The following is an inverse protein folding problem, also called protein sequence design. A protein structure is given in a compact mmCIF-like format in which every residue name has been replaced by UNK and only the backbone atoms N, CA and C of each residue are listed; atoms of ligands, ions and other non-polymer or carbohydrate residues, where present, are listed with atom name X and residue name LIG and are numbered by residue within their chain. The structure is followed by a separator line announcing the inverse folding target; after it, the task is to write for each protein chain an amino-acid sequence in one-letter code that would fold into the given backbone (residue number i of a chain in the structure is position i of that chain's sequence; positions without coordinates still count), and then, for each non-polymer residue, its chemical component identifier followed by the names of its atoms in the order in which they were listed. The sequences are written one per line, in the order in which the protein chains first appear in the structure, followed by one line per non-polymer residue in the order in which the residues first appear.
data_IF_704890411816
#
_entry.id   IF_704890411816
#
_cell.length_a   1.000
_cell.length_b   1.000
_cell.length_c   1.000
_cell.angle_alpha   90.00
_cell.angle_beta   90.00
_cell.angle_gamma   90.00
#
_symmetry.space_group_name_H-M   'P 1'
#
loop_
_entity.id
_entity.type
_entity.pdbx_description
1 polymer ?
#
# COMPACT_ATOMS: atom_id res chain seq x y z
N UNK A 1 -6.28 -17.05 -11.47
CA UNK A 1 -6.73 -15.83 -11.64
C UNK A 1 -8.13 -15.32 -11.01
N UNK A 2 -8.59 -14.48 -10.42
CA UNK A 2 -9.72 -14.63 -10.17
C UNK A 2 -10.13 -13.19 -9.12
N UNK A 3 -11.30 -12.19 -9.60
CA UNK A 3 -11.49 -11.04 -9.45
C UNK A 3 -12.71 -11.56 -8.22
N UNK A 4 -12.25 -10.03 -7.30
CA UNK A 4 -12.68 -10.34 -6.04
C UNK A 4 -13.66 -8.78 -5.79
N UNK A 5 -14.32 -8.90 -5.15
CA UNK A 5 -15.29 -7.64 -4.78
C UNK A 5 -15.12 -8.04 -2.90
N UNK A 6 -14.23 -7.39 -2.33
CA UNK A 6 -13.70 -7.17 -0.73
C UNK A 6 -14.47 -5.60 -0.55
N UNK A 7 -16.04 -6.12 0.39
CA UNK A 7 -16.11 -5.20 1.25
C UNK A 7 -16.26 -5.15 2.89
N UNK A 8 -15.44 -4.42 3.19
CA UNK A 8 -16.04 -4.29 5.11
C UNK A 8 -16.39 -3.20 5.71
N UNK A 9 -16.80 -3.50 6.89
CA UNK A 9 -17.28 -2.50 8.01
C UNK A 9 -16.79 -2.51 9.06
N UNK A 10 -16.05 -1.83 9.73
CA UNK A 10 -15.52 -1.09 10.86
C UNK A 10 -16.48 -0.59 11.96
N UNK A 11 -16.80 -1.28 12.82
CA UNK A 11 -17.16 -0.50 13.82
C UNK A 11 -16.47 0.42 14.67
N UNK A 12 -15.01 0.21 14.32
CA UNK A 12 -14.09 1.15 15.09
C UNK A 12 -12.83 1.62 13.67
N UNK A 13 -13.49 2.47 12.82
CA UNK A 13 -12.59 2.88 11.69
C UNK A 13 -10.92 3.33 11.72
N UNK A 14 -10.61 3.81 13.37
CA UNK A 14 -9.32 4.13 13.56
C UNK A 14 -8.49 3.42 13.76
N UNK A 15 -8.90 2.08 14.24
CA UNK A 15 -7.94 0.94 14.91
C UNK A 15 -7.50 0.14 13.41
N UNK A 16 -7.79 -0.46 12.20
CA UNK A 16 -7.49 -1.27 12.04
C UNK A 16 -7.81 -1.31 10.36
N UNK A 17 -8.45 -0.26 9.96
CA UNK A 17 -8.75 0.78 8.39
C UNK A 17 -7.33 0.27 7.83
N UNK A 18 -5.93 0.94 8.33
CA UNK A 18 -4.89 1.21 7.35
C UNK A 18 -4.00 -0.75 7.16
N UNK A 19 -4.22 -1.44 8.65
CA UNK A 19 -3.74 -2.92 8.46
C UNK A 19 -4.51 -3.64 7.42
N UNK A 20 -5.67 -3.61 7.26
CA UNK A 20 -6.63 -3.82 6.66
C UNK A 20 -6.01 -3.50 4.98
N UNK A 21 -6.23 -2.53 4.60
CA UNK A 21 -5.60 -1.80 3.62
C UNK A 21 -4.55 -2.54 2.69
N UNK A 22 -3.41 -2.57 3.54
CA UNK A 22 -2.67 -3.00 3.78
C UNK A 22 -2.43 -4.58 3.18
N UNK A 23 -2.96 -5.23 4.07
CA UNK A 23 -3.13 -7.12 3.70
C UNK A 23 -3.70 -6.98 2.63
N UNK A 24 -4.73 -6.57 2.03
CA UNK A 24 -6.06 -6.16 0.89
C UNK A 24 -4.83 -6.19 -0.50
N UNK A 25 -3.96 -4.98 -0.38
CA UNK A 25 -3.06 -4.89 -1.01
C UNK A 25 -2.06 -6.27 -1.49
N UNK A 26 -1.39 -6.85 -0.44
CA UNK A 26 -0.26 -7.59 -0.35
C UNK A 26 -1.30 -8.85 -0.97
N UNK A 27 -2.45 -9.18 -0.66
CA UNK A 27 -3.33 -10.38 -1.44
C UNK A 27 -3.08 -9.79 -3.21
N UNK A 28 -3.45 -9.22 -2.96
CA UNK A 28 -4.04 -8.78 -4.71
C UNK A 28 -2.35 -8.70 -5.68
N UNK A 29 -2.51 -9.17 -6.94
CA UNK A 29 -1.32 -8.77 -7.88
C UNK A 29 -2.00 -7.16 -8.26
N UNK A 30 -3.13 -6.80 -8.34
CA UNK A 30 -3.74 -5.65 -9.18
C UNK A 30 -5.59 -5.43 -8.17
N UNK A 31 -5.10 -4.09 -7.78
CA UNK A 31 -6.62 -4.05 -7.01
C UNK A 31 -6.86 -2.50 -7.45
N UNK A 32 -8.32 -2.37 -6.87
CA UNK A 32 -9.16 -1.10 -7.21
C UNK A 32 -9.59 -0.56 -5.84
N UNK A 33 -9.54 0.69 -5.51
CA UNK A 33 -10.28 0.86 -4.46
C UNK A 33 -11.61 1.75 -4.60
N UNK A 34 -12.54 1.76 -5.12
CA UNK A 34 -14.22 2.32 -5.73
C UNK A 34 -14.65 2.97 -4.41
N UNK A 35 -14.72 2.63 -3.54
CA UNK A 35 -15.07 3.33 -2.14
C UNK A 35 -14.29 2.76 -1.30
N UNK A 36 -14.61 4.04 0.00
CA UNK A 36 -13.55 4.21 1.46
C UNK A 36 -13.60 2.50 1.91
N UNK A 37 -14.50 1.80 1.45
CA UNK A 37 -14.70 0.23 2.55
C UNK A 37 -14.50 -0.63 1.33
N UNK A 38 -14.62 -0.54 0.12
CA UNK A 38 -14.68 -1.67 -1.19
C UNK A 38 -13.40 -1.22 -1.83
N UNK A 39 -13.18 -2.63 -2.03
CA UNK A 39 -11.72 -2.64 -2.57
C UNK A 39 -12.64 -3.99 -3.81
N UNK A 40 -11.29 -4.14 -4.98
CA UNK A 40 -11.83 -4.83 -6.46
C UNK A 40 -10.28 -5.53 -6.63
N UNK A 41 -10.29 -6.63 -6.19
CA UNK A 41 -8.82 -7.09 -6.30
C UNK A 41 -9.06 -8.31 -7.01
N UNK A 42 -7.51 -7.95 -7.94
CA UNK A 42 -7.45 -9.76 -9.08
C UNK A 42 -6.28 -10.32 -7.47
N UNK A 43 -6.75 -11.82 -7.69
CA UNK A 43 -5.78 -12.85 -6.82
C UNK A 43 -5.49 -13.79 -7.39
N UNK A 44 -4.63 -15.08 -6.80
CA UNK A 44 -4.62 -16.33 -7.52
C UNK A 44 -4.70 -16.93 -6.43
N UNK A 45 -5.95 -17.31 -5.15
CA UNK A 45 -6.11 -17.54 -3.96
C UNK A 45 -7.50 -17.66 -3.78
N UNK A 46 -8.39 -18.73 -3.24
CA UNK A 46 -9.51 -18.80 -3.28
C UNK A 46 -10.38 -18.19 -1.91
N UNK A 47 -11.70 -17.48 -2.61
CA UNK A 47 -12.41 -16.69 -1.43
C UNK A 47 -12.12 -16.88 0.01
N UNK A 48 -12.16 -17.96 0.46
CA UNK A 48 -12.44 -18.68 1.66
C UNK A 48 -10.61 -18.31 2.60
N UNK A 49 -9.52 -18.26 1.52
CA UNK A 49 -8.57 -18.06 1.99
C UNK A 49 -8.22 -16.82 2.52
N UNK A 50 -8.34 -15.83 1.33
CA UNK A 50 -8.77 -13.99 1.27
C UNK A 50 -9.48 -14.16 2.78
N UNK A 51 -10.71 -14.44 2.69
CA UNK A 51 -11.41 -13.97 3.80
C UNK A 51 -10.95 -14.58 5.75
N UNK A 52 -10.44 -15.55 5.52
CA UNK A 52 -9.40 -16.59 6.69
C UNK A 52 -8.51 -15.01 6.94
N UNK A 53 -7.93 -14.79 5.97
CA UNK A 53 -6.70 -13.62 6.28
C UNK A 53 -7.23 -12.12 6.69
N UNK A 54 -7.73 -12.00 6.45
CA UNK A 54 -8.73 -10.71 6.41
C UNK A 54 -8.96 -10.50 7.70
N UNK A 55 -9.98 -11.82 8.25
CA UNK A 55 -10.64 -11.63 9.55
C UNK A 55 -10.12 -11.82 10.64
N UNK A 56 -8.46 -12.05 10.14
CA UNK A 56 -7.80 -11.99 11.87
C UNK A 56 -7.55 -10.21 11.74
N UNK A 57 -8.10 -9.37 11.11
CA UNK A 57 -7.95 -8.61 11.42
C UNK A 57 -9.07 -7.93 11.60
N UNK A 58 -10.24 -8.19 11.67
CA UNK A 58 -11.06 -7.74 12.10
C UNK A 58 -11.84 -8.48 13.60
N UNK A 59 -12.89 -7.07 14.39
CA UNK A 59 -13.15 -6.99 15.96
C UNK A 59 -14.27 -8.00 15.82
N UNK A 60 -15.09 -8.36 16.38
CA UNK A 60 -15.93 -8.98 16.77
C UNK A 60 -17.38 -8.50 16.36
N UNK A 61 -17.55 -7.09 16.06
CA UNK A 61 -18.34 -6.54 15.52
C UNK A 61 -18.14 -6.04 14.32
N UNK A 62 -17.17 -5.93 13.86
CA UNK A 62 -16.90 -5.98 12.35
C UNK A 62 -17.08 -6.79 11.49
N UNK A 63 -17.62 -6.08 10.00
CA UNK A 63 -18.13 -7.09 8.81
C UNK A 63 -17.37 -7.09 8.00
N UNK A 64 -17.24 -8.44 7.04
CA UNK A 64 -16.47 -8.82 5.80
C UNK A 64 -17.53 -9.45 4.93
N UNK A 65 -17.05 -9.05 3.66
CA UNK A 65 -17.91 -9.45 2.27
C UNK A 65 -16.94 -9.73 1.73
N UNK A 66 -16.45 -11.14 1.23
CA UNK A 66 -15.32 -11.61 -0.12
C UNK A 66 -15.96 -12.08 -0.96
N UNK A 67 -16.61 -11.33 -2.17
CA UNK A 67 -17.28 -12.11 -3.08
C UNK A 67 -16.31 -12.73 -4.51
N UNK A 68 -15.97 -13.46 -4.68
CA UNK A 68 -15.81 -14.40 -6.27
C UNK A 68 -16.79 -13.58 -7.26
N UNK A 69 -16.24 -12.87 -8.31
CA UNK A 69 -16.80 -11.54 -9.56
C UNK A 69 -16.90 -12.60 -10.72
N UNK A 70 -18.04 -13.13 -11.37
CA UNK A 70 -18.02 -13.88 -12.29
C UNK A 70 -17.36 -13.29 -13.81
N UNK A 71 -16.67 -13.57 -14.30
CA UNK A 71 -16.26 -13.68 -15.56
C UNK A 71 -15.28 -12.33 -16.14
N UNK A 72 -14.91 -11.41 -15.13
CA UNK A 72 -14.36 -10.28 -15.01
C UNK A 72 -15.51 -9.22 -14.40
N UNK A 73 -15.14 -8.21 -13.46
CA UNK A 73 -16.34 -6.91 -13.67
C UNK A 73 -16.04 -5.93 -14.60
N UNK A 74 -17.28 -5.49 -15.22
CA UNK A 74 -17.05 -4.01 -16.38
C UNK A 74 -16.97 -2.86 -15.59
N UNK A 75 -15.44 -2.23 -15.84
CA UNK A 75 -15.47 -1.60 -15.49
C UNK A 75 -15.39 -0.02 -16.37
N UNK A 76 -15.72 1.05 -16.46
CA UNK A 76 -15.97 2.15 -17.31
C UNK A 76 -14.86 3.24 -17.07
N UNK A 77 -14.38 3.66 -17.38
CA UNK A 77 -13.30 4.83 -17.24
C UNK A 77 -12.31 4.85 -15.74
N UNK A 78 -13.45 3.77 -14.78
CA UNK A 78 -12.73 3.07 -13.76
C UNK A 78 -11.37 2.51 -13.44
N UNK A 79 -10.97 1.67 -14.64
CA UNK A 79 -10.12 0.46 -14.80
C UNK A 79 -9.01 1.46 -15.20
N UNK A 80 -9.02 2.80 -15.89
CA UNK A 80 -7.09 3.33 -15.64
C UNK A 80 -7.29 3.96 -14.89
N UNK A 81 -7.58 4.29 -13.59
CA UNK A 81 -7.22 5.05 -12.60
C UNK A 81 -7.20 4.57 -11.59
N UNK A 82 -8.38 3.72 -11.05
CA UNK A 82 -8.34 2.51 -10.09
C UNK A 82 -7.31 1.11 -9.84
N UNK A 83 -6.79 0.67 -10.95
CA UNK A 83 -5.72 -0.43 -10.76
C UNK A 83 -4.33 -0.09 -10.95
N UNK A 84 -4.01 -0.40 -9.63
CA UNK A 84 -2.24 -0.14 -9.32
C UNK A 84 -2.08 -1.19 -8.91
N UNK A 85 -0.92 -1.67 -9.54
CA UNK A 85 -0.21 -3.05 -9.87
C UNK A 85 0.73 -2.82 -8.64
N UNK A 86 1.05 -3.74 -8.24
CA UNK A 86 1.93 -4.24 -7.38
C UNK A 86 3.34 -4.20 -8.08
N UNK A 87 4.06 -2.84 -7.82
CA UNK A 87 5.73 -2.71 -8.31
C UNK A 87 6.49 -3.80 -7.91
N UNK A 88 7.29 -4.59 -8.57
CA UNK A 88 8.40 -5.97 -7.82
C UNK A 88 9.32 -4.83 -7.84
N UNK A 89 9.40 -4.01 -6.64
CA UNK A 89 10.84 -3.58 -6.35
C UNK A 89 10.82 -2.17 -7.56
N UNK A 90 11.42 -1.19 -6.57
CA UNK A 90 11.65 -0.02 -7.47
C UNK A 90 13.18 -0.35 -8.62
N UNK A 91 13.51 0.04 -9.56
CA UNK A 91 14.87 0.20 -10.12
C UNK A 91 15.46 1.74 -9.19
N UNK A 92 16.13 1.16 -8.71
CA UNK A 92 16.97 2.35 -7.78
C UNK A 92 17.61 3.44 -8.52
N UNK A 93 16.73 3.80 -9.10
CA UNK A 93 17.18 5.65 -9.73
C UNK A 93 16.54 6.02 -8.62
N UNK A 94 16.69 6.39 -7.49
CA UNK A 94 16.50 7.16 -6.29
C UNK A 94 17.92 8.25 -6.31
N UNK A 95 18.60 8.36 -7.57
CA UNK A 95 19.92 9.28 -6.98
C UNK A 95 19.47 11.04 -7.06
N UNK A 96 19.27 11.42 -5.65
CA UNK A 96 18.98 12.76 -5.27
C UNK A 96 20.52 13.29 -5.99
N UNK A 97 20.59 13.55 -6.85
CA UNK A 97 22.18 14.35 -6.84
C UNK A 97 22.00 15.72 -6.24
N UNK A 98 22.74 15.43 -5.28
CA UNK A 98 23.09 16.29 -4.53
C UNK A 98 23.72 17.40 -4.98
N UNK A 99 23.51 18.41 -5.29
CA UNK A 99 24.77 19.83 -5.86
C UNK A 99 25.77 19.94 -5.27
N UNK A 100 27.19 19.43 -6.27
CA UNK A 100 28.09 19.50 -6.05
C UNK A 100 28.73 21.10 -5.29
N UNK A 101 28.80 21.02 -3.69
CA UNK A 101 28.96 22.51 -3.62
C UNK A 101 30.64 22.23 -3.74
N UNK A 102 31.13 23.59 -4.77
CA UNK A 102 32.69 23.17 -4.57
C UNK A 102 33.51 23.51 -3.40
N UNK A 103 34.26 22.60 -3.00
CA UNK A 103 35.41 22.27 -1.98
C UNK A 103 35.71 24.53 -2.04
N UNK A 104 35.01 24.31 -0.39
CA UNK A 104 35.52 25.83 0.70
C UNK A 104 37.14 25.74 0.75
N UNK A 105 37.52 26.85 0.43
CA UNK A 105 38.83 26.95 1.11
C UNK A 105 39.55 26.21 2.20
N UNK A 106 40.14 25.64 2.69
CA UNK A 106 40.97 25.20 4.06
C UNK A 106 40.90 26.30 4.88
N UNK A 107 40.00 26.27 5.64
CA UNK A 107 40.20 27.47 7.04
C UNK A 107 41.53 27.01 7.71
N UNK A 108 42.60 28.22 7.66
CA UNK A 108 43.70 27.95 8.27
C UNK A 108 43.58 28.33 9.77
N UNK A 109 43.62 26.86 10.43
CA UNK A 109 43.79 26.77 12.00
C UNK A 109 43.80 27.94 12.70
N UNK A 110 43.87 29.08 13.18
CA UNK A 110 44.60 29.45 14.21
C UNK A 110 44.71 28.62 15.20
N UNK A 111 46.21 28.96 15.99
CA UNK A 111 46.58 28.27 17.24
C UNK A 111 45.71 28.47 18.28
N UNK A 112 45.10 27.36 18.97
CA UNK A 112 44.55 27.56 20.29
C UNK A 112 45.75 28.49 21.22
N UNK A 113 45.07 29.34 21.45
CA UNK A 113 45.63 30.50 22.72
C UNK A 113 45.99 29.78 24.02
N UNK A 114 47.31 29.26 24.23
CA UNK A 114 48.11 29.17 25.55
C UNK A 114 47.38 30.18 26.74
N UNK A 115 46.30 29.47 27.48
CA UNK A 115 46.19 29.78 28.87
C UNK A 115 47.42 30.08 30.04
N UNK A 116 47.61 30.94 30.04
CA UNK A 116 48.64 31.32 31.48
C UNK A 116 47.59 31.73 32.73
#
# INVERSE_FOLDING_TARGET
MTSFLIAYDLARPQANKHALASAIMMIGQSWARPLENTWYVKADMEASDIEAILSGLLGDDDGLLVQPVAESAQLSNTALRWFKRRSTAPEASNVVAFPVIPELPAVEEYPLAQAV
#
